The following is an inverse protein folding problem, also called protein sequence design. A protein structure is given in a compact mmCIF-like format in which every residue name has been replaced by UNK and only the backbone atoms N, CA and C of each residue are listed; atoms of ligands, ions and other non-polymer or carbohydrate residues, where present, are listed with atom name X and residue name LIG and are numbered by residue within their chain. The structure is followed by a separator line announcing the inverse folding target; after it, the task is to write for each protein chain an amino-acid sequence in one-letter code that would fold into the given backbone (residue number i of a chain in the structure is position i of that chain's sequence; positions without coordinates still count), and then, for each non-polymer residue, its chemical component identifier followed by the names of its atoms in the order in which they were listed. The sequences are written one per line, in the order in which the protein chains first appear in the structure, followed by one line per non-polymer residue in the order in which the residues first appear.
data_IF_674160203269
#
_entry.id   IF_674160203269
#
_cell.length_a   1.000
_cell.length_b   1.000
_cell.length_c   1.000
_cell.angle_alpha   90.00
_cell.angle_beta   90.00
_cell.angle_gamma   90.00
#
_symmetry.space_group_name_H-M   'P 1'
#
loop_
_entity.id
_entity.type
_entity.pdbx_description
1 polymer ?
#
# COMPACT_ATOMS: atom_id res chain seq x y z
N UNK A 1 -9.85 1.32 2.50
CA UNK A 1 -10.03 3.09 3.50
C UNK A 1 -11.12 2.27 4.68
N UNK A 2 -11.75 1.49 4.61
CA UNK A 2 -12.96 0.88 6.19
C UNK A 2 -11.76 0.05 6.81
N UNK A 3 -11.07 -1.14 6.06
CA UNK A 3 -9.91 -1.71 6.64
C UNK A 3 -9.25 -1.15 8.12
N UNK A 4 -8.81 0.01 7.52
CA UNK A 4 -7.80 1.30 8.30
C UNK A 4 -8.41 1.52 9.81
N UNK A 5 -9.67 1.54 9.82
CA UNK A 5 -10.66 2.45 11.27
C UNK A 5 -10.51 0.78 12.09
N UNK A 6 -9.87 -0.28 11.76
CA UNK A 6 -9.63 -1.01 13.04
C UNK A 6 -8.69 -0.70 14.33
N UNK A 7 -9.04 -0.78 15.56
CA UNK A 7 -7.57 -0.54 16.18
C UNK A 7 -6.33 -1.32 16.27
N UNK A 8 -6.36 -2.39 15.68
CA UNK A 8 -5.28 -3.13 14.96
C UNK A 8 -5.61 -2.86 13.35
N UNK A 9 -4.54 -3.09 12.89
CA UNK A 9 -4.26 -2.94 11.29
C UNK A 9 -4.16 -4.28 11.10
N UNK A 10 -4.93 -4.97 9.83
CA UNK A 10 -5.23 -5.85 9.46
C UNK A 10 -3.93 -6.63 8.84
N UNK A 11 -3.20 -5.81 8.52
CA UNK A 11 -1.86 -6.25 7.57
C UNK A 11 -0.45 -5.62 8.50
N UNK A 12 -0.67 -5.49 10.16
CA UNK A 12 0.17 -4.96 10.58
C UNK A 12 1.05 -6.34 11.58
N UNK A 13 0.11 -8.08 11.66
CA UNK A 13 0.54 -8.82 11.82
C UNK A 13 0.47 -10.31 11.33
N UNK A 14 0.96 -11.23 11.51
CA UNK A 14 1.07 -12.36 10.85
C UNK A 14 -0.26 -13.14 11.52
N UNK A 15 -0.67 -13.40 10.75
CA UNK A 15 -2.39 -15.00 11.17
C UNK A 15 -2.01 -16.29 11.28
N UNK A 16 -2.11 -16.73 11.63
CA UNK A 16 -1.86 -18.28 11.88
C UNK A 16 -2.09 -18.99 10.20
N UNK A 17 -3.62 -18.73 9.44
CA UNK A 17 -3.54 -18.44 8.38
C UNK A 17 -2.44 -18.41 7.40
N UNK A 18 -1.74 -17.08 7.43
CA UNK A 18 -0.39 -17.21 6.30
C UNK A 18 0.29 -17.73 6.68
N UNK A 19 0.64 -19.22 7.14
CA UNK A 19 1.87 -20.15 7.45
C UNK A 19 3.11 -19.30 7.72
N UNK A 20 3.98 -19.72 7.93
CA UNK A 20 5.09 -19.72 8.61
C UNK A 20 6.11 -18.89 7.71
N UNK A 21 5.71 -18.55 6.82
CA UNK A 21 6.49 -17.64 5.53
C UNK A 21 6.38 -16.15 5.74
N UNK A 22 5.39 -15.29 6.74
CA UNK A 22 4.81 -14.61 6.65
C UNK A 22 5.72 -13.90 8.03
N UNK A 23 6.17 -12.46 7.33
CA UNK A 23 6.90 -11.71 8.52
C UNK A 23 6.67 -10.81 8.63
N UNK A 24 5.92 -10.13 9.51
CA UNK A 24 5.83 -8.38 9.96
C UNK A 24 6.93 -7.58 10.52
N UNK A 25 6.07 -6.71 11.18
CA UNK A 25 7.24 -5.43 11.35
C UNK A 25 8.41 -5.74 12.66
N UNK A 26 7.44 -6.30 13.67
CA UNK A 26 7.99 -6.51 14.62
C UNK A 26 9.34 -7.87 14.84
N UNK A 27 9.18 -8.57 13.72
CA UNK A 27 9.70 -9.87 13.74
C UNK A 27 11.14 -9.92 13.40
N UNK A 28 12.04 -8.76 13.18
CA UNK A 28 13.52 -8.14 13.41
C UNK A 28 14.14 -8.78 14.61
N UNK A 29 14.14 -9.63 15.69
CA UNK A 29 14.09 -9.34 16.81
C UNK A 29 14.20 -11.11 17.02
N UNK A 30 13.58 -12.12 17.09
CA UNK A 30 13.47 -13.35 16.68
C UNK A 30 13.73 -13.94 15.27
N UNK A 31 14.99 -13.49 14.48
CA UNK A 31 15.47 -14.51 13.73
C UNK A 31 17.21 -14.24 13.61
N UNK A 32 17.31 -13.73 14.52
CA UNK A 32 18.95 -13.01 15.32
C UNK A 32 19.60 -13.91 15.80
N UNK A 33 18.32 -15.16 16.23
CA UNK A 33 19.60 -16.35 17.13
C UNK A 33 19.51 -17.58 15.92
N UNK A 34 18.77 -17.67 14.63
CA UNK A 34 18.58 -18.25 13.54
C UNK A 34 19.06 -18.62 12.82
N UNK A 35 20.47 -17.98 12.76
CA UNK A 35 21.33 -18.39 11.13
C UNK A 35 21.27 -19.46 10.01
N UNK A 36 20.24 -20.06 10.03
CA UNK A 36 20.00 -21.24 9.19
C UNK A 36 18.99 -21.79 8.51
N UNK A 37 17.73 -20.98 8.88
CA UNK A 37 16.77 -20.89 7.72
C UNK A 37 17.39 -20.23 6.51
N UNK A 38 17.36 -20.49 5.44
CA UNK A 38 17.20 -20.00 4.05
C UNK A 38 15.92 -19.00 4.08
N UNK A 39 16.37 -17.69 3.82
CA UNK A 39 15.67 -16.54 3.75
C UNK A 39 15.33 -16.28 2.14
N UNK A 40 14.66 -17.55 1.77
CA UNK A 40 14.88 -17.28 0.33
C UNK A 40 12.89 -16.99 0.08
N UNK A 41 12.35 -17.01 0.82
CA UNK A 41 10.79 -16.93 0.60
C UNK A 41 9.63 -16.11 2.43
N UNK A 42 10.91 -15.52 2.08
CA UNK A 42 9.84 -14.67 3.15
C UNK A 42 8.61 -13.37 2.59
N UNK A 43 7.84 -13.34 3.12
CA UNK A 43 6.94 -12.55 2.48
C UNK A 43 6.52 -11.72 3.24
N UNK A 44 6.37 -10.24 3.07
CA UNK A 44 5.43 -9.09 4.34
C UNK A 44 3.92 -9.93 4.53
N UNK A 45 3.85 -9.29 5.69
CA UNK A 45 2.19 -9.67 6.55
C UNK A 45 1.44 -8.44 5.34
N UNK A 46 1.23 -7.63 5.12
CA UNK A 46 0.91 -6.52 3.81
C UNK A 46 0.93 -7.08 2.81
N UNK A 47 1.84 -7.81 1.98
CA UNK A 47 1.88 -8.38 0.93
C UNK A 47 0.56 -9.28 0.45
N UNK A 48 0.64 -10.21 1.66
CA UNK A 48 -0.43 -11.52 1.62
C UNK A 48 -1.58 -10.88 2.03
N UNK A 49 -1.50 -10.22 3.09
CA UNK A 49 -3.07 -9.25 3.01
C UNK A 49 -3.51 -9.14 1.55
N UNK A 50 -2.81 -8.10 1.23
CA UNK A 50 -3.07 -7.41 -0.34
C UNK A 50 -3.33 -8.69 -1.37
N UNK A 51 -2.58 -9.36 -1.31
CA UNK A 51 -2.75 -10.33 -2.71
C UNK A 51 -4.44 -11.60 -2.62
N UNK A 52 -4.41 -11.85 -1.11
CA UNK A 52 -5.14 -12.86 -0.52
C UNK A 52 -6.76 -12.64 -0.30
N UNK A 53 -6.21 -11.50 0.39
CA UNK A 53 -7.57 -10.92 0.74
C UNK A 53 -8.21 -9.49 -0.05
N UNK A 54 -7.28 -8.64 -0.38
CA UNK A 54 -7.84 -7.31 -0.70
C UNK A 54 -8.56 -7.80 -2.73
N UNK A 55 -6.78 -8.88 -3.28
CA UNK A 55 -6.84 -8.88 -4.50
C UNK A 55 -8.12 -10.15 -4.74
N UNK A 56 -7.70 -11.22 -3.73
CA UNK A 56 -7.66 -12.38 -4.44
C UNK A 56 -7.44 -13.02 -5.21
N UNK A 57 -6.36 -12.91 -5.41
CA UNK A 57 -5.05 -13.49 -6.68
C UNK A 57 -5.68 -14.71 -6.97
N UNK A 58 -5.60 -15.47 -7.62
CA UNK A 58 -6.26 -17.32 -7.79
C UNK A 58 -4.00 -17.77 -7.99
N UNK A 59 -4.06 -18.72 -7.77
CA UNK A 59 -2.59 -19.64 -8.04
C UNK A 59 -2.53 -19.68 -9.55
N UNK A 60 -3.36 -20.02 -10.36
CA UNK A 60 -3.22 -20.04 -11.62
C UNK A 60 -4.11 -19.39 -12.30
N UNK A 61 -3.50 -18.79 -13.73
CA UNK A 61 -4.31 -18.45 -14.87
C UNK A 61 -4.96 -19.10 -15.94
N UNK A 62 -5.25 -20.31 -15.66
CA UNK A 62 -5.53 -21.01 -16.65
C UNK A 62 -7.00 -21.10 -16.64
N UNK A 63 -7.74 -21.15 -15.54
CA UNK A 63 -9.11 -21.18 -14.92
C UNK A 63 -9.47 -19.73 -15.80
N UNK A 64 -8.75 -18.56 -16.40
CA UNK A 64 -9.03 -17.35 -16.20
C UNK A 64 -9.44 -16.88 -15.20
N UNK A 65 -9.69 -15.20 -15.06
CA UNK A 65 -9.18 -13.89 -14.18
C UNK A 65 -10.55 -14.20 -13.08
N UNK A 66 -11.55 -15.27 -13.64
CA UNK A 66 -12.64 -15.26 -12.86
C UNK A 66 -13.74 -14.30 -12.67
N UNK A 67 -14.66 -14.34 -11.61
CA UNK A 67 -15.77 -13.26 -11.54
C UNK A 67 -15.41 -12.64 -10.62
N UNK A 68 -15.41 -10.80 -10.69
CA UNK A 68 -15.22 -9.96 -10.08
C UNK A 68 -15.96 -9.93 -8.50
N UNK A 69 -14.83 -9.86 -7.60
CA UNK A 69 -15.25 -9.67 -6.08
C UNK A 69 -16.79 -8.83 -6.20
N UNK A 70 -17.69 -9.54 -5.39
CA UNK A 70 -18.94 -8.49 -5.18
C UNK A 70 -18.85 -6.82 -4.21
N UNK A 71 -17.80 -7.04 -3.15
CA UNK A 71 -17.42 -6.20 -2.31
C UNK A 71 -16.39 -5.09 -2.99
N UNK A 72 -15.78 -5.69 -3.93
CA UNK A 72 -15.21 -4.45 -4.25
C UNK A 72 -15.82 -3.68 -5.81
N UNK A 73 -17.01 -4.71 -6.59
CA UNK A 73 -17.46 -3.86 -7.27
C UNK A 73 -18.65 -2.98 -6.37
N UNK A 74 -19.05 -3.10 -5.27
CA UNK A 74 -19.83 -2.40 -4.75
C UNK A 74 -19.22 -1.06 -4.00
N UNK A 75 -17.81 -1.35 -3.61
CA UNK A 75 -17.31 -0.04 -3.50
C UNK A 75 -16.73 1.15 -4.51
N UNK A 76 -16.59 0.16 -5.93
CA UNK A 76 -16.35 0.78 -7.19
C UNK A 76 -17.52 1.21 -7.63
N UNK A 77 -18.79 1.01 -7.66
CA UNK A 77 -20.81 1.43 -7.66
C UNK A 77 -20.13 3.11 -6.88
N UNK A 78 -20.08 2.38 -5.50
CA UNK A 78 -20.31 3.67 -5.01
C UNK A 78 -19.46 4.99 -4.98
N UNK A 79 -17.79 4.79 -5.79
CA UNK A 79 -16.91 5.79 -5.63
C UNK A 79 -18.02 6.58 -7.37
N UNK A 80 -18.32 5.92 -8.49
CA UNK A 80 -18.74 6.23 -9.16
C UNK A 80 -20.15 7.08 -8.98
N UNK A 81 -21.11 7.05 -7.66
CA UNK A 81 -22.32 7.50 -7.62
C UNK A 81 -21.56 8.62 -6.96
N UNK A 82 -20.66 8.83 -6.10
CA UNK A 82 -19.88 10.05 -5.63
C UNK A 82 -19.74 10.90 -6.69
N UNK A 83 -18.62 10.76 -8.09
CA UNK A 83 -18.01 11.38 -9.38
C UNK A 83 -19.49 11.98 -9.74
N UNK A 84 -20.61 11.09 -9.93
CA UNK A 84 -21.52 11.82 -10.65
C UNK A 84 -22.40 12.99 -9.98
N UNK A 85 -22.22 12.71 -8.62
CA UNK A 85 -22.87 13.50 -7.51
C UNK A 85 -22.12 14.90 -7.81
N UNK A 86 -21.24 14.86 -7.44
CA UNK A 86 -20.22 15.85 -7.77
C UNK A 86 -20.18 16.92 -8.85
N UNK A 87 -20.55 15.74 -10.23
CA UNK A 87 -20.85 16.32 -11.44
C UNK A 87 -22.03 16.78 -11.42
N UNK A 88 -23.13 16.63 -11.30
CA UNK A 88 -24.39 17.09 -11.20
C UNK A 88 -24.87 18.24 -10.76
N UNK A 89 -24.05 18.57 -9.78
CA UNK A 89 -24.22 19.84 -9.06
C UNK A 89 -23.55 20.95 -9.36
N UNK A 90 -22.99 20.45 -10.53
CA UNK A 90 -22.62 21.62 -11.94
C UNK A 90 -21.33 22.39 -11.39
N UNK A 91 -20.39 22.46 -12.41
CA UNK A 91 -19.42 23.45 -11.91
C UNK A 91 -19.21 24.12 -11.10
N UNK A 92 -19.92 25.43 -10.76
CA UNK A 92 -19.79 25.91 -9.59
C UNK A 92 -19.47 25.52 -8.20
N UNK A 93 -20.36 24.45 -7.73
CA UNK A 93 -20.13 23.06 -6.87
C UNK A 93 -19.20 21.99 -7.15
N UNK A 94 -19.41 21.77 -7.86
CA UNK A 94 -17.80 20.85 -8.15
C UNK A 94 -16.37 21.55 -7.94
N UNK A 95 -16.45 22.77 -8.50
CA UNK A 95 -15.03 23.67 -8.15
C UNK A 95 -14.55 24.02 -6.86
N UNK A 96 -15.83 23.98 -5.67
CA UNK A 96 -15.71 24.33 -4.36
C UNK A 96 -15.20 22.70 -3.90
N UNK A 97 -15.32 21.70 -4.65
CA UNK A 97 -14.72 19.76 -4.06
C UNK A 97 -13.73 19.84 -4.44
N UNK A 98 -13.19 20.23 -5.76
CA UNK A 98 -11.98 20.19 -6.49
C UNK A 98 -10.78 21.63 -5.68
N UNK A 99 -11.44 22.40 -5.01
CA UNK A 99 -10.13 23.20 -3.92
C UNK A 99 -10.09 22.10 -2.97
N UNK A 100 -10.87 21.53 -2.34
CA UNK A 100 -10.14 20.35 -1.28
C UNK A 100 -9.74 19.14 -1.42
N UNK A 101 -10.09 18.53 -2.64
CA UNK A 101 -9.38 17.54 -3.44
C UNK A 101 -8.07 17.87 -3.27
N UNK A 102 -7.37 19.23 -4.65
CA UNK A 102 -6.47 19.17 -4.57
C UNK A 102 -5.40 20.13 -3.88
N UNK A 103 -6.26 20.59 -2.40
CA UNK A 103 -4.90 20.79 -1.80
C UNK A 103 -4.55 19.74 -0.75
N UNK A 104 -5.57 18.73 -0.09
CA UNK A 104 -5.38 17.86 0.53
C UNK A 104 -4.67 16.82 0.27
N UNK A 105 -3.84 16.87 -0.74
CA UNK A 105 -3.06 15.65 -1.00
C UNK A 105 -1.55 16.54 -0.62
N UNK A 106 -1.19 17.78 -0.65
CA UNK A 106 -0.29 18.40 -0.22
C UNK A 106 0.21 18.64 1.30
N UNK A 107 -1.11 18.52 1.99
CA UNK A 107 -0.92 18.71 3.13
C UNK A 107 -0.69 17.38 3.79
N UNK A 108 -1.44 16.10 3.42
CA UNK A 108 -0.94 14.52 3.94
C UNK A 108 0.40 14.26 3.25
N UNK A 109 0.78 14.99 1.95
CA UNK A 109 2.57 14.60 2.15
C UNK A 109 3.18 15.50 3.15
N UNK A 110 2.81 16.59 3.01
CA UNK A 110 3.13 17.14 4.35
C UNK A 110 3.49 16.27 5.45
N UNK A 111 2.53 16.28 6.14
CA UNK A 111 2.32 15.46 7.42
C UNK A 111 3.65 14.28 7.38
N UNK A 112 3.30 12.91 6.38
CA UNK A 112 4.08 12.39 5.84
C UNK A 112 5.47 12.46 6.07
N UNK A 113 6.12 13.64 5.47
CA UNK A 113 7.18 13.83 5.17
C UNK A 113 7.95 13.92 6.60
N UNK A 114 6.88 14.95 7.90
CA UNK A 114 7.53 15.69 8.59
C UNK A 114 8.11 14.15 9.61
N UNK A 115 6.91 13.33 9.35
CA UNK A 115 7.30 11.91 10.00
C UNK A 115 8.17 10.84 9.60
N UNK A 116 8.49 10.67 8.04
CA UNK A 116 9.32 10.40 7.80
C UNK A 116 10.73 10.34 7.91
N UNK A 117 11.18 11.57 8.00
CA UNK A 117 12.01 12.37 9.09
C UNK A 117 12.32 12.36 10.21
N UNK A 118 11.21 12.36 10.89
CA UNK A 118 11.89 12.11 12.45
C UNK A 118 11.89 10.44 12.80
N UNK A 119 11.78 9.74 12.19
CA UNK A 119 12.33 8.47 12.27
C UNK A 119 13.96 8.33 12.24
N UNK A 120 13.90 7.03 12.94
CA UNK A 120 15.53 6.78 12.91
C UNK A 120 15.87 6.30 11.47
N UNK A 121 17.19 6.54 11.25
CA UNK A 121 17.64 5.83 9.86
C UNK A 121 17.15 6.59 8.43
N UNK A 122 15.92 7.70 8.54
CA UNK A 122 15.61 8.35 7.29
C UNK A 122 16.71 9.09 6.90
N UNK A 123 17.61 9.79 7.36
CA UNK A 123 18.91 10.28 5.99
C UNK A 123 19.05 9.24 5.10
N UNK A 124 19.57 7.79 5.68
CA UNK A 124 20.01 6.67 4.42
C UNK A 124 19.04 6.76 3.32
N UNK A 125 17.63 6.29 3.78
CA UNK A 125 16.79 6.68 2.54
C UNK A 125 17.02 7.85 1.75
N UNK A 126 16.65 9.08 2.31
CA UNK A 126 16.94 10.26 1.52
C UNK A 126 18.57 10.55 0.37
N UNK A 127 19.56 9.97 1.22
CA UNK A 127 21.02 9.71 0.57
C UNK A 127 20.98 9.03 -0.75
N UNK A 128 19.77 7.67 -0.39
CA UNK A 128 19.72 6.55 -1.64
C UNK A 128 18.94 7.23 -2.57
N UNK A 129 17.74 7.72 -2.46
CA UNK A 129 16.90 9.17 -3.25
C UNK A 129 17.88 9.83 -4.18
N UNK A 130 18.53 10.55 -3.66
CA UNK A 130 19.46 11.62 -3.97
C UNK A 130 20.56 11.57 -5.03
N UNK A 131 21.38 10.44 -3.79
CA UNK A 131 22.86 10.53 -4.78
C UNK A 131 22.73 9.65 -6.18
N UNK A 132 23.17 10.79 -6.99
CA UNK A 132 23.36 10.40 -8.66
C UNK A 132 24.31 9.54 -8.86
N UNK A 133 23.79 8.17 -9.84
CA UNK A 133 24.67 7.29 -10.71
C UNK A 133 24.77 7.85 -11.97
N UNK A 134 25.58 8.19 -11.79
CA UNK A 134 26.51 8.83 -12.97
C UNK A 134 26.97 7.92 -14.19
N UNK A 135 27.16 6.72 -13.79
CA UNK A 135 27.09 5.83 -14.76
C UNK A 135 26.06 4.66 -15.45
N UNK A 136 24.71 5.05 -14.45
CA UNK A 136 23.73 4.37 -14.95
C UNK A 136 23.13 5.73 -15.91
N UNK A 137 23.43 6.94 -16.04
CA UNK A 137 23.71 7.77 -16.98
C UNK A 137 24.19 7.78 -18.52
N UNK A 138 25.10 6.56 -18.48
CA UNK A 138 25.87 6.60 -19.33
C UNK A 138 25.91 5.31 -20.42
N UNK A 139 24.45 4.41 -19.59
CA UNK A 139 24.25 3.27 -20.57
C UNK A 139 22.94 3.08 -21.31
N UNK A 140 23.49 3.71 -22.39
CA UNK A 140 22.15 3.59 -22.90
C UNK A 140 20.98 2.33 -23.39
N UNK A 141 20.05 1.93 -22.23
CA UNK A 141 19.56 1.07 -22.63
C UNK A 141 18.06 0.86 -23.58
#
# INVERSE_FOLDING_TARGET
MFASFASELPWAKCRESWGEHCVDSSAIIAHAGDRNKTVEQAVSSSQIYFLDIVLKEKSQIYDGIGSPDWKLSLWLLLAWAVIFLILVRGVRSSGKAAYFLAIFPYVVLLIILIRALTLEGAIDGVIFFVKPQWGELLNPK
#
